data_IF_535775901875
#
_entry.id   IF_535775901875
#
_cell.length_a   1.000
_cell.length_b   1.000
_cell.length_c   1.000
_cell.angle_alpha   90.00
_cell.angle_beta   90.00
_cell.angle_gamma   90.00
#
_symmetry.space_group_name_H-M   'P 1'
#
loop_
_entity.id
_entity.type
_entity.pdbx_description
1 polymer ?
#
# COMPACT_ATOMS: atom_id res chain seq x y z
N UNK A 1 -18.00 23.70 -57.53
CA UNK A 1 -17.14 25.00 -56.64
C UNK A 1 -17.44 24.84 -55.28
N UNK A 2 -18.98 24.65 -55.02
CA UNK A 2 -19.29 24.77 -53.30
C UNK A 2 -18.94 23.50 -52.63
N UNK A 3 -18.42 22.29 -53.22
CA UNK A 3 -17.99 21.08 -52.87
C UNK A 3 -16.69 21.25 -51.95
N UNK A 4 -15.93 21.49 -53.54
CA UNK A 4 -14.40 21.82 -53.03
C UNK A 4 -14.17 23.08 -51.94
N UNK A 5 -14.83 24.41 -51.56
CA UNK A 5 -14.38 25.07 -51.04
C UNK A 5 -15.50 24.41 -49.38
N UNK A 6 -16.24 23.48 -49.28
CA UNK A 6 -16.36 22.70 -47.89
C UNK A 6 -15.29 21.92 -47.32
N UNK A 7 -14.72 21.13 -48.34
CA UNK A 7 -13.40 20.55 -48.02
C UNK A 7 -12.58 21.15 -47.47
N UNK A 8 -11.66 22.17 -48.48
CA UNK A 8 -11.00 22.68 -47.94
C UNK A 8 -11.02 23.75 -46.50
N UNK A 9 -12.25 24.37 -46.37
CA UNK A 9 -12.37 24.93 -45.15
C UNK A 9 -12.68 23.61 -43.88
N UNK A 10 -12.86 22.44 -44.33
CA UNK A 10 -12.96 21.26 -43.18
C UNK A 10 -11.30 21.21 -43.11
N UNK A 11 -10.38 21.33 -43.72
CA UNK A 11 -9.25 20.65 -43.90
C UNK A 11 -8.60 21.65 -43.09
N UNK A 12 -8.82 22.90 -42.64
CA UNK A 12 -8.18 23.75 -41.89
C UNK A 12 -8.12 24.04 -40.63
N UNK A 13 -9.75 23.34 -40.29
CA UNK A 13 -9.93 23.69 -39.15
C UNK A 13 -9.96 22.25 -38.03
N UNK A 14 -9.99 20.97 -39.22
CA UNK A 14 -8.86 19.71 -38.05
C UNK A 14 -7.60 19.65 -37.49
N UNK A 15 -6.26 20.69 -38.37
CA UNK A 15 -5.33 20.84 -37.95
C UNK A 15 -5.24 21.66 -37.11
N UNK A 16 -5.62 22.52 -36.91
CA UNK A 16 -6.43 23.71 -36.06
C UNK A 16 -6.42 23.06 -34.56
N UNK A 17 -7.51 22.69 -34.22
CA UNK A 17 -8.12 21.78 -33.08
C UNK A 17 -7.19 20.70 -32.35
N UNK A 18 -6.71 19.63 -33.49
CA UNK A 18 -5.46 18.76 -33.37
C UNK A 18 -4.43 19.27 -32.37
N UNK A 19 -3.92 21.14 -33.48
CA UNK A 19 -2.65 21.51 -32.76
C UNK A 19 -3.09 21.99 -31.43
N UNK A 20 -4.36 22.63 -30.92
CA UNK A 20 -4.87 23.49 -30.18
C UNK A 20 -5.18 22.19 -28.85
N UNK A 21 -5.51 20.69 -28.96
CA UNK A 21 -5.18 20.16 -28.23
C UNK A 21 -3.52 19.25 -27.87
N UNK A 22 -2.99 19.14 -28.89
CA UNK A 22 -1.38 19.12 -28.45
C UNK A 22 -1.16 19.93 -27.17
N UNK A 23 -1.07 21.40 -27.80
CA UNK A 23 -0.76 22.54 -27.12
C UNK A 23 -0.86 22.11 -25.77
N UNK A 24 -2.50 22.09 -25.26
CA UNK A 24 -3.16 22.06 -24.06
C UNK A 24 -2.68 20.50 -23.05
N UNK A 25 -2.17 19.65 -24.08
CA UNK A 25 -1.63 18.12 -23.78
C UNK A 25 -0.52 18.42 -23.36
N UNK A 26 0.59 18.83 -23.88
CA UNK A 26 1.98 19.17 -23.74
C UNK A 26 2.18 20.58 -22.94
N UNK A 27 1.48 21.19 -22.55
CA UNK A 27 1.60 22.18 -21.50
C UNK A 27 1.17 22.03 -20.08
N UNK A 28 0.00 21.16 -20.14
CA UNK A 28 -0.43 20.37 -18.83
C UNK A 28 0.55 19.66 -18.68
N UNK A 29 0.96 18.58 -19.56
CA UNK A 29 1.60 17.47 -19.36
C UNK A 29 2.91 17.93 -18.50
N UNK A 30 3.26 18.88 -19.75
CA UNK A 30 5.01 19.46 -19.30
C UNK A 30 4.81 20.17 -17.68
N UNK A 31 3.65 20.88 -17.49
CA UNK A 31 3.98 21.28 -16.48
C UNK A 31 3.62 20.64 -15.05
N UNK A 32 2.54 19.69 -15.59
CA UNK A 32 2.64 18.42 -14.41
C UNK A 32 4.36 17.46 -14.25
N UNK A 33 4.82 17.16 -15.26
CA UNK A 33 6.08 16.65 -14.94
C UNK A 33 7.37 17.96 -14.24
N UNK A 34 7.14 18.97 -14.74
CA UNK A 34 7.89 20.20 -14.20
C UNK A 34 7.46 20.08 -12.36
N UNK A 35 6.30 19.55 -12.22
CA UNK A 35 5.91 20.31 -11.08
C UNK A 35 6.27 19.00 -9.97
N UNK A 36 6.44 17.27 -10.52
CA UNK A 36 6.82 16.23 -10.34
C UNK A 36 8.29 16.54 -9.91
N UNK A 37 9.21 17.06 -11.10
CA UNK A 37 10.32 16.97 -10.91
C UNK A 37 10.51 18.14 -9.96
N UNK A 38 10.14 19.44 -9.69
CA UNK A 38 10.50 20.10 -8.60
C UNK A 38 10.20 19.98 -7.32
N UNK A 39 9.11 18.78 -7.49
CA UNK A 39 8.30 18.55 -6.38
C UNK A 39 9.32 17.07 -5.43
N UNK A 40 9.97 16.30 -5.96
CA UNK A 40 11.17 15.31 -5.92
C UNK A 40 12.11 15.71 -5.45
N UNK A 41 12.56 16.50 -6.78
CA UNK A 41 13.77 16.97 -6.60
C UNK A 41 14.36 18.25 -6.00
N UNK A 42 13.38 19.35 -5.32
CA UNK A 42 13.82 20.47 -4.64
C UNK A 42 13.41 20.20 -3.73
N UNK A 43 12.17 19.96 -3.54
CA UNK A 43 11.14 20.62 -2.08
C UNK A 43 11.28 19.53 -1.07
N UNK A 44 11.47 18.32 -1.46
CA UNK A 44 11.59 17.31 -0.73
C UNK A 44 12.76 17.49 0.41
N UNK A 45 13.99 17.23 -0.68
CA UNK A 45 15.40 17.92 0.09
C UNK A 45 15.27 19.18 0.99
N UNK A 46 14.72 20.36 0.54
CA UNK A 46 14.52 21.46 1.33
C UNK A 46 14.25 21.43 2.69
N UNK A 47 12.84 20.52 2.15
CA UNK A 47 12.14 20.27 3.50
C UNK A 47 13.02 19.80 4.54
N UNK A 48 13.30 18.66 4.13
CA UNK A 48 14.37 17.81 4.97
C UNK A 48 15.03 18.34 5.74
N UNK A 49 16.26 19.19 4.78
CA UNK A 49 17.15 20.38 5.94
C UNK A 49 16.27 21.23 6.30
N UNK A 50 15.22 21.52 6.26
CA UNK A 50 14.52 22.59 7.36
C UNK A 50 14.11 21.64 8.44
N UNK A 51 13.71 20.49 8.25
CA UNK A 51 13.32 19.27 9.50
C UNK A 51 14.24 19.08 9.95
N UNK A 52 15.48 19.08 9.72
CA UNK A 52 17.11 18.59 10.40
C UNK A 52 17.21 19.98 11.54
N UNK A 53 16.68 21.03 10.68
CA UNK A 53 17.72 21.81 11.56
C UNK A 53 16.21 22.25 12.97
N UNK A 54 14.88 22.15 12.71
CA UNK A 54 14.24 22.37 13.57
C UNK A 54 13.95 21.27 14.76
N UNK A 55 14.45 20.17 14.53
CA UNK A 55 14.27 19.25 15.67
C UNK A 55 15.66 18.47 15.82
N UNK A 56 16.72 18.99 15.40
CA UNK A 56 18.19 18.82 15.69
C UNK A 56 18.71 17.31 16.30
N UNK A 57 17.48 16.45 16.60
CA UNK A 57 17.82 15.22 17.18
C UNK A 57 17.59 14.14 15.79
N UNK A 58 18.72 13.03 15.82
CA UNK A 58 18.77 12.43 14.42
C UNK A 58 17.79 11.46 14.94
N UNK A 59 17.75 11.14 16.01
CA UNK A 59 17.00 9.88 15.99
C UNK A 59 15.18 9.86 16.13
N UNK A 60 15.11 11.26 16.13
CA UNK A 60 13.64 11.51 16.48
C UNK A 60 13.46 12.44 15.09
N UNK A 61 14.26 12.67 14.19
CA UNK A 61 14.13 13.23 13.04
C UNK A 61 13.95 12.29 11.95
N UNK A 62 14.86 10.89 11.71
CA UNK A 62 14.43 9.99 11.03
C UNK A 62 13.19 9.27 11.08
N UNK A 63 12.33 8.96 12.14
CA UNK A 63 11.58 8.80 11.88
C UNK A 63 10.14 9.46 11.81
N UNK A 64 10.09 11.01 11.70
CA UNK A 64 9.10 12.07 11.65
C UNK A 64 9.47 12.03 10.10
N UNK A 65 10.37 12.34 9.71
CA UNK A 65 10.66 12.81 8.11
C UNK A 65 10.47 11.14 7.04
N UNK A 66 10.14 10.00 7.43
CA UNK A 66 9.80 9.02 7.04
C UNK A 66 8.22 9.19 6.79
N UNK A 67 7.67 9.40 7.88
CA UNK A 67 6.22 9.45 7.92
C UNK A 67 5.77 10.82 7.07
N UNK A 68 6.27 11.74 7.26
CA UNK A 68 6.11 13.00 6.34
C UNK A 68 6.42 12.95 5.42
N UNK A 69 7.49 12.64 4.72
CA UNK A 69 7.88 11.88 3.22
C UNK A 69 7.09 10.76 2.36
N UNK A 70 6.45 10.32 3.01
CA UNK A 70 5.49 8.62 2.84
C UNK A 70 4.15 9.61 2.11
N UNK A 71 3.42 10.42 3.91
CA UNK A 71 2.31 11.18 3.69
C UNK A 71 2.70 12.65 2.50
N UNK A 72 3.50 13.36 2.43
CA UNK A 72 3.22 14.57 1.57
C UNK A 72 3.59 14.02 0.26
N UNK A 73 4.44 13.11 0.08
CA UNK A 73 4.46 12.56 -1.65
C UNK A 73 3.45 11.77 -1.74
N UNK A 74 2.23 10.96 -0.95
CA UNK A 74 1.64 10.25 -1.35
C UNK A 74 0.37 11.14 -1.77
N UNK A 75 -0.13 12.50 -0.95
CA UNK A 75 -0.70 13.23 -0.92
C UNK A 75 -0.53 13.80 -2.41
N UNK A 76 0.71 14.43 -2.18
CA UNK A 76 0.90 15.15 -3.48
C UNK A 76 0.70 14.89 -5.00
N UNK A 77 1.25 12.72 -4.75
CA UNK A 77 1.18 12.31 -6.30
C UNK A 77 0.01 12.17 -6.35
N UNK A 78 -1.32 11.81 -5.60
CA UNK A 78 -2.58 11.42 -5.80
C UNK A 78 -3.69 12.59 -6.08
N UNK A 79 -3.13 13.82 -5.60
CA UNK A 79 -3.89 15.47 -5.36
C UNK A 79 -3.76 15.43 -6.94
N UNK A 80 -2.80 15.09 -7.68
CA UNK A 80 -2.03 15.40 -9.14
C UNK A 80 -2.65 14.89 -9.95
N UNK A 81 -3.29 13.39 -9.54
CA UNK A 81 -4.55 12.88 -10.48
C UNK A 81 -5.90 13.62 -10.81
N UNK A 82 -6.36 14.80 -10.09
CA UNK A 82 -7.28 15.70 -10.02
C UNK A 82 -6.92 16.38 -11.90
N UNK A 83 -6.00 17.06 -11.59
CA UNK A 83 -5.47 17.59 -12.84
C UNK A 83 -6.02 17.21 -14.03
N UNK A 84 -5.08 15.55 -14.22
CA UNK A 84 -4.91 14.83 -15.18
C UNK A 84 -6.41 14.19 -15.97
N UNK A 85 -7.31 14.01 -14.32
CA UNK A 85 -8.99 13.92 -14.81
C UNK A 85 -9.27 14.82 -15.40
N UNK A 86 -9.50 16.10 -15.36
CA UNK A 86 -10.15 17.16 -15.90
C UNK A 86 -9.62 17.25 -17.18
N UNK A 87 -8.46 17.22 -17.44
CA UNK A 87 -7.48 17.49 -18.92
C UNK A 87 -8.16 16.05 -19.86
N UNK A 88 -8.17 14.73 -19.21
CA UNK A 88 -8.84 13.80 -20.16
C UNK A 88 -10.58 13.75 -20.27
N UNK A 89 -11.25 14.53 -19.38
CA UNK A 89 -12.33 15.29 -19.58
C UNK A 89 -12.47 16.61 -20.72
N UNK A 90 -11.54 17.22 -20.65
CA UNK A 90 -12.04 18.22 -21.58
C UNK A 90 -11.33 17.91 -23.11
N UNK A 91 -10.17 17.01 -23.03
CA UNK A 91 -9.72 16.11 -24.18
C UNK A 91 -10.86 15.46 -25.12
N UNK A 92 -11.55 14.61 -24.23
CA UNK A 92 -12.31 13.46 -24.68
C UNK A 92 -13.79 14.84 -24.96
N UNK A 93 -14.01 15.70 -24.44
CA UNK A 93 -15.19 16.67 -24.43
C UNK A 93 -14.88 17.12 -25.86
N UNK A 94 -13.98 18.00 -26.39
CA UNK A 94 -13.49 18.72 -27.64
C UNK A 94 -13.40 17.34 -28.71
N UNK A 95 -12.77 16.23 -28.29
CA UNK A 95 -12.83 15.19 -29.52
C UNK A 95 -14.57 14.96 -29.61
N UNK A 96 -15.20 14.99 -28.97
CA UNK A 96 -17.12 14.07 -28.93
C UNK A 96 -17.51 15.48 -29.49
N UNK A 97 -17.11 16.71 -29.59
CA UNK A 97 -17.24 17.70 -30.47
C UNK A 97 -16.94 17.72 -31.64
N UNK A 98 -16.07 17.99 -32.07
CA UNK A 98 -15.43 17.43 -33.25
C UNK A 98 -16.13 16.51 -34.15
N UNK A 99 -16.16 15.08 -33.67
CA UNK A 99 -17.15 14.37 -34.24
C UNK A 99 -18.04 14.54 -34.25
N UNK A 100 -19.10 15.30 -33.53
CA UNK A 100 -20.60 15.42 -33.54
C UNK A 100 -20.79 16.79 -34.72
N UNK A 101 -19.74 17.82 -35.01
CA UNK A 101 -19.68 19.11 -35.29
C UNK A 101 -19.59 18.45 -37.04
N UNK A 102 -18.72 17.29 -37.34
CA UNK A 102 -18.76 16.73 -38.91
C UNK A 102 -20.05 15.95 -39.21
N UNK A 103 -20.48 15.44 -38.22
CA UNK A 103 -21.71 14.41 -38.50
C UNK A 103 -22.74 15.41 -38.93
N UNK A 104 -22.88 16.48 -38.02
CA UNK A 104 -24.12 17.96 -37.77
C UNK A 104 -23.85 18.26 -39.81
N UNK A 105 -22.96 18.43 -40.61
CA UNK A 105 -22.64 19.22 -41.46
C UNK A 105 -22.80 18.13 -42.49
N UNK A 106 -22.60 16.76 -42.32
CA UNK A 106 -22.95 15.75 -43.28
C UNK A 106 -24.25 15.79 -43.51
N UNK A 107 -25.35 16.04 -41.99
CA UNK A 107 -26.63 16.04 -42.30
C UNK A 107 -27.49 16.85 -42.63
N UNK A 108 -26.70 18.27 -42.83
CA UNK A 108 -27.34 19.22 -42.98
C UNK A 108 -28.05 20.24 -42.13
N UNK A 109 -28.32 19.41 -40.81
CA UNK A 109 -29.21 20.16 -39.63
C UNK A 109 -28.51 21.13 -39.04
N UNK A 110 -28.60 22.19 -38.70
CA UNK A 110 -28.55 23.50 -38.00
C UNK A 110 -27.75 22.81 -36.62
N UNK A 111 -26.46 22.82 -36.05
CA UNK A 111 -26.25 22.99 -34.86
C UNK A 111 -26.93 23.38 -33.51
N UNK A 112 -27.30 22.21 -32.97
CA UNK A 112 -27.57 22.86 -31.68
C UNK A 112 -26.90 23.64 -31.02
N UNK A 113 -27.61 24.89 -30.25
CA UNK A 113 -27.04 25.70 -29.48
C UNK A 113 -25.76 24.71 -28.53
N UNK A 114 -24.94 25.68 -28.33
CA UNK A 114 -23.68 25.10 -27.30
C UNK A 114 -24.01 25.02 -25.63
N UNK A 115 -24.06 24.30 -25.04
CA UNK A 115 -24.54 24.40 -23.56
C UNK A 115 -23.67 25.03 -23.06
N UNK A 116 -24.11 26.20 -21.82
CA UNK A 116 -23.24 27.60 -21.39
C UNK A 116 -22.06 26.96 -21.03
N UNK A 117 -20.89 27.80 -21.25
CA UNK A 117 -19.73 27.58 -20.68
C UNK A 117 -19.83 27.66 -18.44
N UNK A 118 -20.43 28.24 -18.71
CA UNK A 118 -20.65 28.18 -17.05
C UNK A 118 -21.43 26.91 -16.81
N UNK A 119 -22.01 26.06 -17.26
CA UNK A 119 -22.80 24.59 -16.98
C UNK A 119 -21.47 23.49 -16.83
N UNK A 120 -21.05 23.76 -18.26
CA UNK A 120 -20.00 22.66 -18.57
C UNK A 120 -18.99 23.08 -17.22
N UNK A 121 -18.79 23.93 -17.24
CA UNK A 121 -17.84 24.53 -15.73
C UNK A 121 -18.43 23.84 -14.60
N UNK A 122 -19.74 23.95 -14.21
CA UNK A 122 -20.07 23.33 -12.94
C UNK A 122 -20.17 21.92 -13.12
N UNK A 123 -20.31 21.14 -13.90
CA UNK A 123 -20.73 19.87 -14.41
C UNK A 123 -19.15 19.26 -14.08
N UNK A 124 -18.05 19.78 -14.29
CA UNK A 124 -16.22 19.75 -14.11
C UNK A 124 -15.94 20.07 -12.67
N UNK A 125 -16.35 21.03 -12.22
CA UNK A 125 -15.68 21.01 -10.50
C UNK A 125 -17.02 20.40 -9.48
N UNK A 126 -18.31 20.05 -9.90
CA UNK A 126 -18.95 18.69 -9.49
C UNK A 126 -18.32 17.50 -9.22
N UNK A 127 -18.05 16.83 -10.59
CA UNK A 127 -16.91 15.60 -11.07
C UNK A 127 -16.18 16.10 -10.19
N UNK A 128 -15.53 17.05 -10.17
CA UNK A 128 -13.88 17.02 -9.45
C UNK A 128 -14.00 17.04 -8.22
N UNK A 129 -15.18 17.55 -7.46
CA UNK A 129 -15.25 17.60 -6.03
C UNK A 129 -15.82 16.04 -5.50
N UNK A 130 -16.61 15.52 -6.35
CA UNK A 130 -16.28 13.71 -5.86
C UNK A 130 -15.24 12.66 -6.06
N UNK A 131 -14.54 13.12 -6.90
CA UNK A 131 -13.04 12.68 -6.95
C UNK A 131 -12.36 12.80 -6.41
N UNK A 132 -12.09 14.36 -5.85
CA UNK A 132 -11.45 14.47 -4.53
C UNK A 132 -12.03 14.05 -3.21
N UNK A 133 -13.30 13.91 -2.98
CA UNK A 133 -13.74 12.90 -1.53
C UNK A 133 -13.40 11.53 -1.87
N UNK A 134 -13.67 10.72 -3.09
CA UNK A 134 -12.78 9.66 -3.53
C UNK A 134 -11.36 9.10 -2.89
N UNK A 135 -10.83 10.25 -3.29
CA UNK A 135 -9.53 9.91 -3.57
C UNK A 135 -9.08 10.33 -1.65
N UNK A 136 -9.50 11.25 -1.08
CA UNK A 136 -9.03 11.64 0.03
C UNK A 136 -9.48 10.20 0.53
N UNK A 137 -10.90 9.34 0.40
CA UNK A 137 -11.13 8.31 1.26
C UNK A 137 -10.10 7.41 0.72
N UNK A 138 -9.48 6.75 0.05
CA UNK A 138 -8.70 6.02 -0.18
C UNK A 138 -7.32 6.34 0.42
N UNK A 139 -7.07 7.80 0.21
CA UNK A 139 -5.84 7.80 0.84
C UNK A 139 -5.72 7.42 2.52
N UNK A 140 -7.36 7.67 3.26
CA UNK A 140 -7.46 7.49 4.52
C UNK A 140 -7.17 5.93 4.77
N UNK A 141 -7.63 5.02 4.31
CA UNK A 141 -7.36 3.84 3.52
C UNK A 141 -6.39 3.21 3.85
N UNK A 142 -5.74 3.83 2.86
CA UNK A 142 -4.21 3.61 2.74
C UNK A 142 -3.27 3.50 3.41
N UNK A 143 -3.46 5.07 4.63
CA UNK A 143 -2.68 4.87 5.39
C UNK A 143 -3.48 3.83 6.73
N UNK A 144 -4.44 4.15 6.81
CA UNK A 144 -5.41 2.95 7.95
C UNK A 144 -4.82 1.61 7.77
N UNK A 145 -5.04 0.88 6.32
CA UNK A 145 -3.99 -0.18 5.52
C UNK A 145 -2.71 -0.62 5.91
N UNK A 146 -1.67 0.73 5.87
CA UNK A 146 -0.26 0.45 5.94
C UNK A 146 -0.21 0.38 7.62
N UNK A 147 -0.69 1.61 8.59
CA UNK A 147 -0.64 1.78 9.62
C UNK A 147 -0.62 0.69 10.58
N UNK A 148 -2.28 -0.30 10.18
CA UNK A 148 -2.55 -1.35 11.04
C UNK A 148 -2.45 -2.60 10.82
N UNK A 149 -2.33 -2.93 9.08
CA UNK A 149 -2.00 -4.50 9.09
C UNK A 149 -0.15 -4.31 8.84
N UNK A 150 0.62 -3.54 7.49
CA UNK A 150 2.13 -3.44 7.15
C UNK A 150 2.88 -3.27 8.69
N UNK A 151 2.67 -2.58 9.74
CA UNK A 151 3.31 -2.58 10.42
C UNK A 151 3.41 -3.68 11.48
N UNK A 152 2.40 -4.34 11.99
CA UNK A 152 2.66 -5.05 12.84
C UNK A 152 3.17 -6.77 12.13
N UNK A 153 2.65 -6.66 10.54
CA UNK A 153 3.01 -7.59 9.91
C UNK A 153 4.70 -7.59 9.85
N UNK A 154 5.28 -6.58 9.19
CA UNK A 154 6.89 -6.07 9.63
C UNK A 154 7.39 -6.39 10.58
N UNK A 155 6.36 -6.20 12.21
CA UNK A 155 7.33 -6.34 13.32
C UNK A 155 7.41 -7.59 13.91
N UNK A 156 6.51 -8.56 13.36
CA UNK A 156 6.12 -9.94 13.41
C UNK A 156 7.12 -10.89 12.11
N UNK A 157 7.39 -10.18 10.99
CA UNK A 157 8.21 -10.73 9.86
C UNK A 157 9.49 -10.38 10.64
N UNK A 158 10.10 -9.48 11.35
CA UNK A 158 11.42 -9.10 12.28
C UNK A 158 11.50 -9.66 13.01
N UNK A 159 10.82 -9.95 14.37
CA UNK A 159 10.95 -10.97 15.15
C UNK A 159 10.71 -12.27 14.90
N UNK A 160 10.36 -13.06 13.99
CA UNK A 160 10.01 -14.15 13.64
C UNK A 160 11.28 -14.57 12.33
N UNK A 161 12.03 -13.94 12.34
CA UNK A 161 13.20 -13.36 11.20
C UNK A 161 14.83 -13.35 12.30
N UNK A 162 14.52 -12.47 13.66
CA UNK A 162 15.17 -12.45 14.69
C UNK A 162 15.54 -13.79 15.51
N UNK A 163 14.61 -14.69 15.23
CA UNK A 163 14.42 -15.76 15.57
C UNK A 163 15.17 -17.04 14.95
N UNK A 164 15.32 -16.81 13.55
CA UNK A 164 15.99 -17.80 12.98
C UNK A 164 17.53 -17.54 12.96
N UNK A 165 17.89 -16.42 13.44
CA UNK A 165 19.46 -15.60 13.05
C UNK A 165 19.49 -15.08 14.67
N UNK A 166 19.80 -16.52 15.58
CA UNK A 166 21.28 -16.87 16.25
C UNK A 166 21.18 -17.50 17.84
N UNK A 167 21.90 -18.32 18.08
CA UNK A 167 22.38 -18.53 19.00
C UNK A 167 22.84 -17.26 19.76
N UNK A 168 21.99 -17.03 20.76
CA UNK A 168 22.10 -15.81 21.85
C UNK A 168 22.62 -14.81 22.06
N UNK A 169 22.34 -13.57 21.95
CA UNK A 169 22.34 -12.85 23.12
C UNK A 169 20.87 -12.35 23.62
N UNK A 170 20.68 -12.69 24.99
CA UNK A 170 19.83 -11.42 25.67
C UNK A 170 19.09 -10.46 25.53
N UNK A 171 17.69 -9.92 24.76
CA UNK A 171 17.34 -9.23 24.84
C UNK A 171 16.32 -9.59 25.44
N UNK A 172 16.04 -9.01 26.93
CA UNK A 172 15.08 -9.37 27.73
C UNK A 172 13.50 -9.58 27.34
N UNK A 173 13.05 -10.82 26.49
CA UNK A 173 11.09 -11.12 26.48
C UNK A 173 10.82 -11.43 27.68
N UNK A 174 10.32 -10.21 28.49
CA UNK A 174 9.76 -10.52 30.04
C UNK A 174 8.39 -10.65 29.84
N UNK A 175 7.71 -10.30 28.42
CA UNK A 175 5.84 -10.48 27.77
C UNK A 175 6.28 -11.68 27.69
N UNK A 176 6.92 -12.48 26.83
CA UNK A 176 6.98 -14.01 26.57
C UNK A 176 7.04 -14.83 27.25
N UNK A 177 8.04 -14.49 28.82
CA UNK A 177 8.62 -15.60 29.71
C UNK A 177 7.31 -15.42 30.10
N UNK A 178 6.32 -14.77 30.90
CA UNK A 178 5.13 -14.38 31.93
C UNK A 178 4.01 -15.76 30.80
N UNK A 179 3.45 -15.56 29.74
CA UNK A 179 2.93 -16.33 28.87
C UNK A 179 3.50 -17.81 28.65
N UNK A 180 4.62 -17.61 28.20
CA UNK A 180 5.09 -18.91 28.04
C UNK A 180 5.19 -20.37 29.80
N UNK A 181 5.63 -19.42 30.48
CA UNK A 181 5.50 -19.60 32.21
C UNK A 181 4.21 -20.26 32.69
N UNK A 182 3.27 -19.83 32.38
CA UNK A 182 1.65 -19.65 32.94
C UNK A 182 1.40 -20.91 31.74
N UNK A 183 1.72 -21.19 30.72
CA UNK A 183 1.51 -22.66 29.58
C UNK A 183 2.37 -23.28 29.85
N UNK A 184 3.43 -23.68 30.68
CA UNK A 184 3.99 -24.45 31.09
C UNK A 184 3.58 -25.46 32.54
N UNK A 185 2.89 -24.39 33.06
CA UNK A 185 2.38 -24.38 34.81
C UNK A 185 1.28 -25.20 34.32
N UNK A 186 0.20 -24.65 33.48
CA UNK A 186 -0.98 -25.07 33.09
C UNK A 186 -0.91 -26.56 32.37
N UNK A 187 0.08 -26.53 31.39
CA UNK A 187 0.30 -27.87 31.00
C UNK A 187 0.74 -28.95 31.88
N UNK A 188 1.61 -28.86 32.36
CA UNK A 188 2.02 -29.71 33.70
C UNK A 188 0.99 -29.84 34.76
N UNK A 189 0.11 -29.10 35.22
CA UNK A 189 -1.27 -29.37 36.33
C UNK A 189 -2.13 -30.27 34.65
N UNK A 190 -2.11 -30.32 34.30
CA UNK A 190 -3.24 -31.02 33.16
C UNK A 190 -2.81 -32.43 33.12
N UNK A 191 -1.34 -32.59 32.85
CA UNK A 191 -0.92 -33.59 32.76
C UNK A 191 -0.68 -34.89 33.50
N UNK A 192 -0.56 -33.77 34.93
CA UNK A 192 -0.51 -34.71 36.29
C UNK A 192 -1.85 -35.29 36.66
N UNK A 193 -2.89 -34.28 35.99
CA UNK A 193 -4.49 -35.16 36.58
C UNK A 193 -4.65 -36.05 35.56
N UNK A 194 -4.37 -35.82 34.48
CA UNK A 194 -4.41 -37.40 33.64
C UNK A 194 -3.93 -38.81 33.54
N UNK A 195 -3.25 -37.96 34.41
CA UNK A 195 -2.10 -39.97 35.07
C UNK A 195 -2.37 -40.02 36.02
N UNK A 196 -3.39 -39.59 37.24
CA UNK A 196 -4.01 -39.98 38.36
C UNK A 196 -5.49 -40.77 38.08
N UNK A 197 -5.81 -41.29 36.68
CA UNK A 197 -7.68 -41.50 36.45
C UNK A 197 -6.95 -43.12 36.52
N UNK A 198 -6.79 -43.87 37.74
CA UNK A 198 -6.38 -45.40 37.09
C UNK A 198 -7.49 -46.04 36.46
N UNK A 199 -6.82 -46.55 35.59
CA UNK A 199 -8.06 -47.61 34.71
C UNK A 199 -7.71 -49.22 34.70
N UNK A 200 -8.67 -49.14 35.67
CA UNK A 200 -9.13 -50.70 36.39
C UNK A 200 -9.30 -51.91 35.18
N UNK A 201 -9.07 -52.95 34.89
CA UNK A 201 -9.48 -53.76 34.31
C UNK A 201 -8.00 -55.23 34.21
N UNK A 202 -8.01 -56.64 35.49
CA UNK A 202 -7.67 -57.73 34.70
C UNK A 202 -6.69 -58.23 33.55
N UNK A 203 -5.65 -59.08 34.09
CA UNK A 203 -6.15 -60.28 34.13
C UNK A 203 -4.48 -61.31 34.50
N UNK A 204 -4.74 -62.51 34.95
CA UNK A 204 -4.01 -63.15 35.19
C UNK A 204 -1.97 -63.37 34.76
N UNK A 205 -1.10 -63.61 35.36
CA UNK A 205 -0.73 -65.21 35.68
C UNK A 205 1.24 -65.39 35.88
N UNK A 206 1.35 -66.04 37.09
CA UNK A 206 2.43 -66.36 37.38
C UNK A 206 2.91 -67.33 36.35
N UNK A 207 4.65 -67.99 36.38
CA UNK A 207 4.88 -68.15 37.57
C UNK A 207 6.39 -68.19 37.76
N UNK A 208 7.29 -67.45 38.75
CA UNK A 208 8.53 -67.98 39.33
C UNK A 208 8.73 -69.59 39.22
N UNK A 209 10.56 -69.92 39.48
CA UNK A 209 11.63 -68.89 40.27
C UNK A 209 13.00 -69.76 39.74
N UNK A 210 14.10 -69.88 40.49
CA UNK A 210 15.01 -69.55 40.91
C UNK A 210 16.21 -69.55 39.71
N UNK A 211 17.41 -69.21 40.43
CA UNK A 211 18.50 -69.59 41.18
C UNK A 211 19.15 -67.91 41.46
N UNK A 212 19.93 -68.00 42.87
CA UNK A 212 20.38 -67.19 43.27
C UNK A 212 22.12 -68.38 43.61
N UNK A 213 23.16 -67.71 43.82
CA UNK A 213 24.25 -66.46 43.41
C UNK A 213 25.79 -67.43 43.22
N UNK A 214 26.79 -66.48 43.16
CA UNK A 214 28.24 -66.29 43.47
C UNK A 214 29.44 -67.55 43.63
N UNK A 215 30.42 -66.77 43.09
CA UNK A 215 31.79 -66.32 43.62
C UNK A 215 32.70 -67.42 43.79
N UNK A 216 33.24 -66.91 42.39
CA UNK A 216 35.43 -67.54 42.24
C UNK A 216 36.32 -66.57 43.41
N UNK A 217 36.67 -67.11 44.14
CA UNK A 217 38.19 -66.52 44.79
C UNK A 217 39.24 -67.04 44.45
N UNK A 218 40.55 -66.36 43.82
CA UNK A 218 41.55 -66.28 43.03
C UNK A 218 42.61 -66.47 44.22
N UNK A 219 43.73 -67.60 43.90
CA UNK A 219 45.28 -67.75 43.39
C UNK A 219 45.88 -67.49 45.23
N UNK A 220 47.16 -67.92 45.14
CA UNK A 220 48.10 -69.18 44.78
C UNK A 220 49.19 -69.70 45.70
N UNK A 221 50.19 -70.13 45.58
CA UNK A 221 51.08 -70.54 44.89
C UNK A 221 51.86 -72.24 45.01
N UNK A 222 52.60 -71.98 44.44
CA UNK A 222 53.64 -73.84 44.12
C UNK A 222 52.76 -75.12 43.57
#
# INVERSE_FOLDING_TARGET
>A
MRRAQSEERKQDCEPKLASRIFQCCAWNGGVFWLSLFLFYRVFIPLLQSLTARIIGDPSLHGNLWSWLEFILTSVFSALWVLPLFVLSKIVNAIWFQDIADLAFEVSGRKAQPFPSVSKIIADMLFNLLLQALFLIQVMILCVIFVGLFLYPLCAIWVICRDSTKTSAPSYSLRLFSLVVLISNKLFHKTVHLQSSIPTSTSTEKLPSPHVSPTRQRPMPPQ
#
